data_IF_362713425861
#
_entry.id   IF_362713425861
#
_cell.length_a   1.000
_cell.length_b   1.000
_cell.length_c   1.000
_cell.angle_alpha   90.00
_cell.angle_beta   90.00
_cell.angle_gamma   90.00
#
_symmetry.space_group_name_H-M   'P 1'
#
loop_
_entity.id
_entity.type
_entity.pdbx_description
1 polymer ?
#
# COMPACT_ATOMS: atom_id res chain seq x y z
N UNK A 1 -1.56 -15.78 2.85
CA UNK A 1 -2.75 -16.62 4.12
C UNK A 1 -1.69 -16.69 5.17
N UNK A 2 -1.90 -16.40 6.10
CA UNK A 2 -0.88 -16.78 6.89
C UNK A 2 -0.52 -18.04 7.79
N UNK A 3 0.98 -18.50 6.56
CA UNK A 3 1.20 -20.49 7.10
C UNK A 3 1.41 -20.50 8.83
N UNK A 4 1.88 -19.89 9.50
CA UNK A 4 2.03 -20.07 10.53
C UNK A 4 1.32 -20.21 11.27
N UNK A 5 0.47 -18.96 11.37
CA UNK A 5 -1.20 -18.85 12.21
C UNK A 5 -1.74 -20.35 11.81
N UNK A 6 -1.95 -20.77 10.53
CA UNK A 6 -2.52 -21.65 10.28
C UNK A 6 -2.08 -22.84 11.44
N UNK A 7 -0.71 -23.05 11.02
CA UNK A 7 0.00 -24.49 12.10
C UNK A 7 -0.24 -24.11 13.23
N UNK A 8 -0.75 -23.08 13.84
CA UNK A 8 -0.94 -23.11 15.41
C UNK A 8 -2.01 -23.21 15.21
N UNK A 9 -3.36 -23.00 14.74
CA UNK A 9 -4.29 -23.32 14.72
C UNK A 9 -4.72 -25.09 14.22
N UNK A 10 -3.94 -25.47 13.49
CA UNK A 10 -3.73 -27.00 13.39
C UNK A 10 -2.79 -27.98 14.62
N UNK A 11 -2.94 -26.96 15.56
CA UNK A 11 -2.31 -28.11 16.50
C UNK A 11 -2.71 -27.90 17.83
N UNK A 12 -4.13 -27.39 17.21
CA UNK A 12 -5.43 -27.51 18.70
C UNK A 12 -5.41 -28.73 19.45
N UNK A 13 -5.55 -28.76 20.53
CA UNK A 13 -5.41 -30.04 21.10
C UNK A 13 -6.85 -31.10 20.60
N UNK A 14 -6.58 -32.26 20.62
CA UNK A 14 -8.32 -32.88 19.48
C UNK A 14 -9.46 -32.87 20.93
N UNK A 15 -9.36 -32.63 22.42
CA UNK A 15 -9.63 -32.80 23.69
C UNK A 15 -10.71 -31.55 23.18
N UNK A 16 -10.11 -30.28 22.72
CA UNK A 16 -10.58 -29.10 22.43
C UNK A 16 -11.83 -29.01 21.37
N UNK A 17 -11.43 -29.81 20.47
CA UNK A 17 -12.41 -30.00 19.07
C UNK A 17 -13.60 -30.56 19.32
N UNK A 18 -13.25 -31.79 20.67
CA UNK A 18 -14.55 -32.42 21.21
C UNK A 18 -15.34 -31.07 21.89
N UNK A 19 -14.90 -30.36 22.14
CA UNK A 19 -15.85 -29.40 22.78
C UNK A 19 -16.80 -28.87 22.14
N UNK A 20 -16.89 -29.20 20.90
CA UNK A 20 -17.61 -28.00 19.65
C UNK A 20 -17.33 -27.00 19.30
N UNK A 21 -18.00 -26.14 17.98
CA UNK A 21 -17.47 -25.03 17.03
C UNK A 21 -17.11 -23.73 17.83
N UNK A 22 -18.01 -23.21 18.83
CA UNK A 22 -17.97 -22.35 19.79
C UNK A 22 -16.72 -22.09 20.64
N UNK A 23 -16.38 -23.44 20.68
CA UNK A 23 -15.08 -23.50 21.71
C UNK A 23 -14.00 -23.11 20.78
N UNK A 24 -14.16 -24.10 19.70
CA UNK A 24 -12.83 -23.89 18.86
C UNK A 24 -12.80 -22.18 18.30
N UNK A 25 -13.91 -21.57 18.17
CA UNK A 25 -14.02 -20.15 17.50
C UNK A 25 -13.43 -19.51 18.79
N UNK A 26 -12.99 -19.43 19.95
CA UNK A 26 -12.58 -18.79 20.85
C UNK A 26 -11.44 -18.96 21.08
N UNK A 27 -11.17 -20.58 20.67
CA UNK A 27 -9.19 -20.81 20.92
C UNK A 27 -8.71 -20.08 20.07
N UNK A 28 -9.32 -19.99 18.51
CA UNK A 28 -8.69 -19.40 17.71
C UNK A 28 -8.61 -17.91 17.61
N UNK A 29 -9.68 -17.40 17.87
CA UNK A 29 -9.14 -15.78 18.54
C UNK A 29 -8.23 -15.86 19.14
N UNK A 30 -7.93 -16.31 20.31
CA UNK A 30 -6.97 -16.63 21.19
C UNK A 30 -6.05 -16.75 20.46
N UNK A 31 -5.72 -17.68 20.09
CA UNK A 31 -4.65 -18.17 18.76
C UNK A 31 -4.07 -16.80 18.02
N UNK A 32 -5.07 -16.11 17.39
CA UNK A 32 -5.05 -15.19 16.74
C UNK A 32 -4.12 -13.64 17.43
N UNK A 33 -5.16 -13.40 18.80
CA UNK A 33 -4.76 -12.78 19.22
C UNK A 33 -2.69 -12.92 20.01
N UNK A 34 -2.72 -13.79 20.62
CA UNK A 34 -1.32 -14.25 20.67
C UNK A 34 -0.12 -14.37 19.38
N UNK A 35 -0.54 -14.99 18.42
CA UNK A 35 0.09 -14.53 16.61
C UNK A 35 0.16 -13.22 16.41
N UNK A 36 -0.41 -12.26 16.90
CA UNK A 36 -0.51 -10.94 16.60
C UNK A 36 0.21 -10.30 17.86
N UNK A 37 0.36 -11.20 19.08
CA UNK A 37 1.44 -10.17 20.05
C UNK A 37 2.90 -10.43 19.72
N UNK A 38 3.24 -12.19 19.21
CA UNK A 38 4.59 -12.95 19.49
C UNK A 38 5.40 -12.92 17.99
N UNK A 39 4.81 -12.26 17.10
CA UNK A 39 5.75 -13.09 16.05
C UNK A 39 5.54 -11.71 14.70
N UNK A 40 6.13 -11.01 15.11
CA UNK A 40 6.53 -9.87 14.48
C UNK A 40 8.21 -10.46 14.68
N UNK A 41 8.64 -11.29 13.42
CA UNK A 41 10.05 -10.97 12.94
C UNK A 41 10.44 -9.26 13.79
N UNK A 42 11.67 -9.40 14.79
CA UNK A 42 12.27 -7.33 14.42
C UNK A 42 12.39 -7.48 13.25
N UNK A 43 11.23 -6.21 13.25
CA UNK A 43 11.18 -5.89 12.19
C UNK A 43 12.57 -4.82 12.00
N UNK A 44 13.21 -4.68 10.41
CA UNK A 44 14.35 -3.67 10.47
C UNK A 44 14.05 -2.49 11.22
N UNK A 45 14.39 -1.61 12.09
CA UNK A 45 14.20 -0.52 12.25
C UNK A 45 15.22 0.54 11.37
N UNK A 46 14.13 1.65 11.24
CA UNK A 46 15.01 2.45 9.85
C UNK A 46 14.94 3.92 10.64
N UNK A 47 15.97 3.82 12.03
CA UNK A 47 15.61 5.28 12.67
C UNK A 47 16.05 6.69 11.80
N UNK A 48 16.96 6.87 10.82
CA UNK A 48 17.16 7.68 9.78
C UNK A 48 15.78 8.29 9.15
N UNK A 49 15.07 7.26 9.04
CA UNK A 49 13.75 7.54 8.26
C UNK A 49 12.58 7.53 9.03
N UNK A 50 12.68 8.00 10.14
CA UNK A 50 11.45 7.69 10.98
C UNK A 50 10.81 9.21 11.71
N UNK A 51 9.78 9.67 11.60
CA UNK A 51 9.38 11.33 11.28
C UNK A 51 9.39 11.93 12.50
N UNK A 52 10.15 13.04 12.23
CA UNK A 52 10.75 13.82 13.85
C UNK A 52 9.52 14.32 14.42
N UNK A 53 8.37 14.26 14.55
CA UNK A 53 7.38 14.55 15.04
C UNK A 53 6.34 13.79 14.17
N UNK A 54 5.29 13.17 15.74
CA UNK A 54 3.55 12.68 14.52
C UNK A 54 2.58 14.00 15.46
N UNK A 55 3.15 14.91 15.71
CA UNK A 55 1.72 15.90 15.51
C UNK A 55 0.64 16.21 15.00
N UNK A 56 1.21 16.49 13.74
CA UNK A 56 0.36 16.61 12.41
C UNK A 56 -0.45 15.05 12.11
N UNK A 57 -0.29 14.31 12.72
CA UNK A 57 -1.31 12.69 11.97
C UNK A 57 -1.80 12.82 13.85
N UNK A 58 -1.27 13.13 14.95
CA UNK A 58 -2.33 12.88 16.12
C UNK A 58 -3.25 14.39 16.46
N UNK A 59 -3.34 15.33 15.63
CA UNK A 59 -3.93 16.53 15.92
C UNK A 59 -5.39 16.03 14.92
N UNK A 60 -5.32 14.94 14.32
CA UNK A 60 -7.02 14.80 13.57
C UNK A 60 -6.65 12.87 13.50
N UNK A 61 -6.68 12.40 13.76
CA UNK A 61 -6.52 10.88 14.09
C UNK A 61 -7.06 10.42 13.01
N UNK A 62 -8.60 10.51 13.03
CA UNK A 62 -9.62 10.15 12.45
C UNK A 62 -9.26 9.99 10.84
N UNK A 63 -9.21 11.88 10.96
CA UNK A 63 -8.76 11.90 9.07
C UNK A 63 -7.48 11.65 8.83
N UNK A 64 -6.30 11.50 9.19
CA UNK A 64 -5.15 11.13 9.22
C UNK A 64 -5.06 9.57 8.58
N UNK A 65 -5.91 8.97 9.60
CA UNK A 65 -6.23 7.58 9.25
C UNK A 65 -6.79 6.70 8.55
N UNK A 66 -7.84 7.78 7.98
CA UNK A 66 -8.71 7.74 6.65
C UNK A 66 -7.70 8.14 5.36
N UNK A 67 -7.48 9.51 5.65
CA UNK A 67 -6.35 9.27 4.49
C UNK A 67 -5.48 8.32 3.92
N UNK A 68 -4.93 7.92 4.73
CA UNK A 68 -3.39 6.75 4.80
C UNK A 68 -4.45 5.06 4.25
N UNK A 69 -5.46 5.31 4.86
CA UNK A 69 -6.31 3.52 4.53
C UNK A 69 -6.75 4.14 2.91
N UNK A 70 -7.53 5.07 2.69
CA UNK A 70 -7.96 5.11 1.37
C UNK A 70 -6.31 4.94 0.40
N UNK A 71 -4.98 5.67 0.91
CA UNK A 71 -4.18 5.98 -0.45
C UNK A 71 -3.81 4.13 -0.05
N UNK A 72 -3.93 3.25 0.38
CA UNK A 72 -3.76 2.36 0.60
C UNK A 72 -4.66 1.54 -0.40
N UNK A 73 -5.58 1.51 -0.27
CA UNK A 73 -6.85 1.12 -0.90
C UNK A 73 -7.35 0.88 -2.32
N UNK A 74 -6.00 1.97 -3.05
CA UNK A 74 -6.24 2.66 -3.82
C UNK A 74 -4.34 1.93 -4.81
N UNK A 75 -3.72 1.37 -3.73
CA UNK A 75 -2.44 0.84 -4.28
C UNK A 75 -3.18 -0.44 -4.88
N UNK A 76 -3.97 -1.41 -3.77
CA UNK A 76 -4.17 -2.81 -3.71
C UNK A 76 -5.30 -2.51 -4.67
N UNK A 77 -6.29 -1.69 -4.89
CA UNK A 77 -6.86 -1.33 -6.15
C UNK A 77 -6.29 -1.87 -7.96
N UNK A 78 -5.15 -0.88 -7.86
CA UNK A 78 -4.21 -1.17 -9.25
C UNK A 78 -3.10 -2.09 -8.82
N UNK A 79 -3.06 -2.88 -7.94
CA UNK A 79 -2.76 -4.35 -7.95
C UNK A 79 -3.67 -5.68 -8.65
N UNK A 80 -4.89 -5.09 -8.06
CA UNK A 80 -6.17 -6.19 -8.56
C UNK A 80 -6.40 -6.43 -9.88
N UNK A 81 -6.34 -4.68 -10.39
CA UNK A 81 -7.09 -4.38 -11.68
C UNK A 81 -5.45 -5.46 -12.32
N UNK A 82 -4.00 -4.83 -11.88
CA UNK A 82 -3.10 -5.22 -12.75
C UNK A 82 -3.21 -7.26 -12.94
N UNK A 83 -3.08 -7.78 -12.20
CA UNK A 83 -3.23 -9.17 -11.90
C UNK A 83 -4.21 -9.55 -12.59
N UNK A 84 -6.04 -9.33 -12.52
CA UNK A 84 -7.00 -9.54 -13.13
C UNK A 84 -6.71 -9.48 -14.62
N UNK A 85 -6.38 -7.95 -14.95
CA UNK A 85 -6.53 -7.95 -16.36
C UNK A 85 -4.98 -8.77 -17.34
N UNK A 86 -4.04 -8.88 -16.80
CA UNK A 86 -3.04 -10.06 -16.79
C UNK A 86 -3.08 -11.08 -16.84
N UNK A 87 -3.94 -11.66 -15.99
CA UNK A 87 -3.63 -12.79 -15.08
C UNK A 87 -2.53 -13.49 -14.79
N UNK A 88 -1.61 -12.33 -14.60
CA UNK A 88 -0.28 -12.93 -13.60
C UNK A 88 -0.26 -13.26 -12.71
N UNK A 89 0.32 -14.06 -11.57
CA UNK A 89 0.32 -14.40 -10.35
C UNK A 89 0.83 -13.30 -9.09
N UNK A 90 1.61 -12.84 -9.72
CA UNK A 90 2.24 -11.52 -9.01
C UNK A 90 2.50 -10.33 -10.11
N UNK A 91 2.91 -9.26 -9.20
CA UNK A 91 3.44 -7.99 -9.73
C UNK A 91 4.75 -7.61 -10.30
N UNK A 92 5.28 -7.45 -11.70
CA UNK A 92 5.97 -6.87 -11.91
C UNK A 92 7.48 -7.10 -11.10
N UNK A 93 8.96 -7.12 -10.88
CA UNK A 93 10.26 -6.90 -10.47
C UNK A 93 10.02 -5.19 -9.52
N UNK A 94 9.86 -4.31 -10.45
CA UNK A 94 10.22 -3.36 -9.81
C UNK A 94 8.84 -2.53 -9.11
N UNK A 95 7.94 -3.27 -9.07
CA UNK A 95 6.53 -2.98 -8.55
C UNK A 95 6.05 -4.15 -7.35
N UNK A 96 7.11 -4.61 -6.76
CA UNK A 96 7.12 -5.67 -5.92
C UNK A 96 7.04 -5.09 -4.41
N UNK A 97 7.20 -3.83 -4.14
CA UNK A 97 7.58 -3.13 -3.13
C UNK A 97 5.61 -2.68 -2.57
N UNK A 98 5.24 -2.66 -3.24
CA UNK A 98 3.67 -2.15 -3.47
C UNK A 98 2.83 -2.73 -2.91
N UNK A 99 2.93 -3.61 -2.68
CA UNK A 99 1.60 -4.28 -1.23
C UNK A 99 2.21 -4.43 -0.12
N UNK A 100 4.04 -4.62 0.36
CA UNK A 100 3.94 -4.20 1.24
C UNK A 100 3.52 -2.26 2.11
N UNK A 101 4.00 -1.62 0.91
CA UNK A 101 3.43 -0.16 1.23
C UNK A 101 2.33 -0.12 1.85
N UNK A 102 1.05 -0.79 1.07
CA UNK A 102 -0.14 -0.60 1.38
C UNK A 102 -0.25 -1.66 2.59
N UNK A 103 0.16 -2.85 3.08
CA UNK A 103 0.40 -3.37 3.97
C UNK A 103 0.45 -1.91 5.30
N UNK A 104 2.10 -1.71 4.92
CA UNK A 104 2.21 -0.05 5.97
C UNK A 104 1.07 0.66 6.39
N UNK A 105 0.64 0.89 5.47
CA UNK A 105 0.00 2.08 5.54
C UNK A 105 -0.90 1.69 7.10
N UNK A 106 -1.95 0.62 6.03
CA UNK A 106 -3.37 0.07 7.06
C UNK A 106 -2.16 -0.28 8.17
N UNK A 107 -1.49 -0.56 8.87
CA UNK A 107 -0.97 -0.84 9.85
C UNK A 107 -0.63 0.52 10.78
N UNK A 108 -0.30 1.48 10.07
CA UNK A 108 -0.37 3.05 10.47
C UNK A 108 -1.49 3.74 10.62
N UNK A 109 -2.58 3.69 9.90
CA UNK A 109 -3.61 3.75 10.15
C UNK A 109 -4.38 3.09 11.27
N UNK A 110 -4.41 1.95 11.58
CA UNK A 110 -4.82 0.99 12.80
C UNK A 110 -4.06 1.95 13.96
N UNK A 111 -2.73 2.02 14.05
CA UNK A 111 -2.11 2.71 15.21
C UNK A 111 -2.82 3.65 15.33
N UNK A 112 -2.52 4.91 14.58
CA UNK A 112 -3.45 6.27 14.58
C UNK A 112 -4.58 6.27 15.55
N UNK A 113 -5.25 5.24 15.14
CA UNK A 113 -6.81 4.78 15.51
C UNK A 113 -6.68 4.07 16.96
N UNK A 114 -5.73 3.75 17.22
CA UNK A 114 -5.68 3.03 18.93
C UNK A 114 -5.13 3.52 19.62
N UNK A 115 -5.36 5.08 20.26
CA UNK A 115 -5.17 6.22 20.59
C UNK A 115 -3.76 5.90 20.79
N UNK A 116 -3.08 6.82 19.92
CA UNK A 116 -1.59 7.30 19.90
C UNK A 116 -0.77 7.92 20.95
N UNK A 117 -1.81 8.33 21.88
CA UNK A 117 -0.99 9.19 23.84
C UNK A 117 -0.37 8.16 24.61
N UNK A 118 -0.25 6.67 24.22
CA UNK A 118 0.60 5.82 24.62
C UNK A 118 1.74 6.06 24.37
N UNK A 119 2.61 6.96 24.61
CA UNK A 119 4.38 6.37 24.51
C UNK A 119 5.07 5.28 23.73
N UNK A 120 4.23 3.98 24.39
CA UNK A 120 4.89 2.71 23.48
C UNK A 120 3.71 2.84 21.94
N UNK A 121 2.73 3.07 21.87
CA UNK A 121 2.26 3.08 20.48
C UNK A 121 2.53 4.42 19.77
N UNK A 122 3.17 5.43 20.42
CA UNK A 122 3.66 6.29 19.58
C UNK A 122 5.10 5.85 19.00
N UNK A 123 5.85 5.17 19.95
CA UNK A 123 7.73 4.51 19.79
C UNK A 123 7.13 3.82 18.20
N UNK A 124 6.09 2.66 18.40
CA UNK A 124 6.00 1.70 17.62
C UNK A 124 5.20 2.21 16.22
N UNK A 125 4.70 3.62 16.43
CA UNK A 125 4.03 4.23 14.91
C UNK A 125 5.33 5.10 14.14
N UNK A 126 5.99 5.49 15.02
CA UNK A 126 7.21 6.18 14.59
C UNK A 126 8.30 4.84 13.45
N UNK A 127 8.38 3.24 14.48
CA UNK A 127 9.05 2.70 13.96
C UNK A 127 8.20 2.31 12.48
N UNK A 128 7.08 2.01 12.58
CA UNK A 128 6.04 1.68 11.24
C UNK A 128 6.35 2.81 10.31
N UNK A 129 6.15 4.46 10.57
CA UNK A 129 7.02 5.08 9.45
C UNK A 129 7.91 5.09 9.07
N UNK A 130 9.30 4.43 9.73
CA UNK A 130 10.13 4.57 9.05
C UNK A 130 10.40 3.48 8.01
N UNK A 131 9.91 2.48 8.38
CA UNK A 131 9.50 1.21 7.43
C UNK A 131 9.10 1.37 6.60
N UNK A 132 7.95 2.05 6.20
CA UNK A 132 6.70 2.44 5.13
C UNK A 132 8.05 3.86 4.32
N UNK A 133 8.74 4.36 4.74
CA UNK A 133 9.31 5.29 4.05
C UNK A 133 10.37 4.94 3.56
N UNK A 134 11.40 3.24 4.36
CA UNK A 134 12.07 2.74 3.75
C UNK A 134 11.57 2.16 2.45
N UNK A 135 10.27 1.39 2.35
CA UNK A 135 9.78 0.87 1.24
C UNK A 135 9.50 1.82 -0.19
N UNK A 136 9.19 2.75 0.29
CA UNK A 136 9.06 4.04 -0.71
C UNK A 136 10.59 4.26 -1.28
N UNK A 137 11.57 4.75 -0.48
CA UNK A 137 12.66 4.78 -1.22
C UNK A 137 13.12 3.44 -2.21
N UNK A 138 12.98 2.03 -1.79
CA UNK A 138 13.04 1.04 -2.72
C UNK A 138 12.14 1.63 -3.90
N UNK A 139 10.87 1.43 -3.82
CA UNK A 139 10.10 2.02 -4.83
C UNK A 139 10.70 3.08 -5.84
N UNK A 140 10.87 3.99 -5.21
CA UNK A 140 11.43 5.02 -6.02
C UNK A 140 13.09 4.44 -7.26
N UNK A 141 13.64 3.46 -6.08
CA UNK A 141 15.19 3.08 -6.36
C UNK A 141 15.00 2.32 -7.99
N UNK A 142 14.13 1.09 -7.69
CA UNK A 142 13.23 0.36 -9.00
C UNK A 142 12.80 1.33 -9.95
N UNK A 143 11.72 1.98 -9.48
CA UNK A 143 11.15 2.72 -10.56
C UNK A 143 12.33 3.53 -11.77
N UNK A 144 13.26 4.35 -10.96
CA UNK A 144 14.13 5.20 -11.62
C UNK A 144 14.99 4.28 -12.31
N UNK A 145 15.39 3.12 -11.93
CA UNK A 145 16.00 2.35 -12.35
C UNK A 145 15.80 1.75 -13.72
N UNK A 146 14.57 1.10 -13.84
CA UNK A 146 13.68 1.17 -15.10
C UNK A 146 13.48 2.67 -16.03
N UNK A 147 13.70 3.33 -15.83
CA UNK A 147 13.90 4.88 -16.27
C UNK A 147 15.37 5.18 -17.43
N UNK A 148 16.03 4.57 -16.53
CA UNK A 148 17.88 4.89 -16.81
C UNK A 148 18.06 3.06 -17.94
N UNK A 149 17.25 2.35 -18.26
CA UNK A 149 17.62 1.37 -18.59
C UNK A 149 17.58 1.41 -20.09
N UNK A 150 18.57 0.48 -20.74
CA UNK A 150 19.31 0.78 -22.42
C UNK A 150 18.33 0.45 -23.17
N UNK A 151 17.11 -0.33 -22.49
CA UNK A 151 16.64 -1.42 -23.89
C UNK A 151 14.69 -1.49 -22.78
N UNK A 152 13.72 -1.18 -23.79
CA UNK A 152 12.60 -1.71 -23.22
C UNK A 152 12.55 -2.74 -22.49
N UNK A 153 12.12 -2.35 -21.47
CA UNK A 153 12.23 -3.26 -20.06
C UNK A 153 10.66 -4.25 -19.99
N UNK A 154 9.88 -3.36 -20.48
CA UNK A 154 8.55 -4.50 -21.08
C UNK A 154 8.35 -4.44 -22.15
N UNK A 155 8.03 -5.92 -22.90
CA UNK A 155 7.13 -5.71 -23.94
C UNK A 155 5.82 -4.57 -24.09
N UNK A 156 5.69 -4.00 -25.52
CA UNK A 156 4.69 -2.94 -25.44
C UNK A 156 3.38 -3.11 -24.52
N UNK A 157 2.36 -4.61 -25.73
CA UNK A 157 1.70 -4.94 -24.66
C UNK A 157 1.38 -4.84 -22.78
N UNK A 158 2.26 -5.35 -22.37
CA UNK A 158 2.54 -5.47 -20.85
C UNK A 158 2.84 -3.91 -20.42
N UNK A 159 3.95 -3.32 -21.16
CA UNK A 159 3.59 -2.15 -20.69
C UNK A 159 2.20 -1.03 -20.78
N UNK A 160 1.29 -1.53 -21.76
CA UNK A 160 0.34 -0.62 -21.17
C UNK A 160 -0.89 -1.17 -20.64
N UNK A 161 -0.63 -2.50 -20.10
CA UNK A 161 -1.48 -3.06 -19.09
C UNK A 161 -1.00 -2.31 -17.38
N UNK A 162 0.74 -2.53 -17.46
CA UNK A 162 0.72 -1.85 -16.20
C UNK A 162 0.55 -0.76 -16.19
N UNK A 163 0.92 -0.05 -17.63
CA UNK A 163 0.54 1.59 -17.18
C UNK A 163 -0.64 2.12 -17.35
N UNK A 164 -2.13 1.24 -17.49
CA UNK A 164 -3.61 1.40 -17.13
C UNK A 164 -3.69 1.17 -15.64
N UNK A 165 -3.41 0.49 -14.57
CA UNK A 165 -3.31 0.01 -13.74
C UNK A 165 -2.07 0.21 -12.66
N UNK A 166 -0.78 -0.27 -12.77
CA UNK A 166 0.38 -0.27 -11.58
C UNK A 166 1.33 1.67 -12.26
N UNK A 167 0.66 2.23 -13.38
CA UNK A 167 0.96 3.22 -13.80
C UNK A 167 0.14 4.69 -13.50
N UNK A 168 -1.21 4.24 -12.78
CA UNK A 168 -1.93 5.19 -12.53
C UNK A 168 -1.33 6.70 -11.63
N UNK A 169 -1.51 7.99 -12.17
CA UNK A 169 -1.00 9.25 -11.11
C UNK A 169 -1.94 8.86 -10.03
N UNK A 170 -3.29 8.46 -10.51
CA UNK A 170 -3.85 8.95 -9.15
C UNK A 170 -3.37 8.19 -7.77
N UNK A 171 -2.94 7.12 -8.20
CA UNK A 171 -2.17 6.19 -7.23
C UNK A 171 -0.87 6.64 -6.28
N UNK A 172 0.18 7.28 -7.51
CA UNK A 172 1.33 7.97 -7.15
C UNK A 172 1.09 8.53 -6.37
N UNK A 173 -0.46 9.74 -6.43
CA UNK A 173 -0.75 11.22 -5.82
C UNK A 173 -0.86 10.93 -4.53
N UNK A 174 -2.49 10.04 -4.34
CA UNK A 174 -2.71 9.65 -3.18
C UNK A 174 -1.89 9.52 -2.09
N UNK A 175 -1.07 8.13 -2.70
CA UNK A 175 0.32 7.37 -1.92
C UNK A 175 1.49 8.46 -1.49
N UNK A 176 2.03 9.57 -1.83
CA UNK A 176 2.13 10.62 -1.99
C UNK A 176 1.72 11.66 -1.07
N UNK A 177 0.57 11.71 -0.92
CA UNK A 177 -0.13 12.79 -0.21
C UNK A 177 -0.68 12.13 1.25
N UNK A 178 -0.59 10.85 1.60
CA UNK A 178 -0.76 10.22 2.43
C UNK A 178 0.82 9.89 3.50
N UNK A 179 1.86 9.83 2.14
CA UNK A 179 3.12 9.92 3.16
C UNK A 179 3.46 11.45 3.49
N UNK A 180 3.37 12.52 3.22
CA UNK A 180 3.52 13.65 2.71
C UNK A 180 2.81 13.84 4.40
N UNK A 181 1.39 13.47 4.35
CA UNK A 181 0.74 13.97 5.82
C UNK A 181 1.09 13.30 7.10
N UNK A 182 1.89 12.05 6.72
CA UNK A 182 2.59 10.84 8.00
C UNK A 182 4.58 11.64 8.37
N UNK A 183 4.89 11.95 7.50
CA UNK A 183 6.53 12.04 7.31
C UNK A 183 6.85 13.09 8.18
N UNK A 184 6.22 14.44 7.82
CA UNK A 184 6.49 15.67 8.23
C UNK A 184 7.97 16.52 7.64
N UNK A 185 7.82 15.80 6.40
CA UNK A 185 8.63 16.49 5.85
C UNK A 185 8.57 16.62 4.45
N UNK A 186 8.03 18.07 4.23
CA UNK A 186 7.92 18.92 3.02
C UNK A 186 9.05 18.69 1.66
N UNK A 187 10.06 18.94 2.19
CA UNK A 187 11.19 19.04 1.13
C UNK A 187 10.98 17.36 0.50
N UNK A 188 11.69 16.64 1.25
CA UNK A 188 12.05 15.18 0.72
C UNK A 188 10.70 14.67 0.05
N UNK A 189 9.25 15.19 0.79
CA UNK A 189 8.46 14.57 -0.02
C UNK A 189 7.75 15.40 -1.25
N UNK A 190 8.03 16.38 -1.74
CA UNK A 190 7.98 17.21 -2.84
C UNK A 190 8.84 16.58 -4.05
N UNK A 191 10.34 16.23 -3.66
CA UNK A 191 11.01 15.41 -4.21
C UNK A 191 10.84 13.88 -4.67
N UNK A 192 10.18 13.67 -3.89
CA UNK A 192 9.53 12.14 -4.45
C UNK A 192 8.62 12.08 -5.06
N UNK A 193 7.57 13.07 -4.66
CA UNK A 193 6.65 13.06 -6.03
C UNK A 193 7.23 13.57 -7.09
N UNK A 194 7.84 14.20 -7.12
CA UNK A 194 8.49 14.77 -8.82
C UNK A 194 9.05 13.90 -9.33
N UNK A 195 10.07 13.01 -8.31
CA UNK A 195 10.98 11.62 -9.24
C UNK A 195 10.36 10.54 -9.18
N UNK A 196 8.80 10.00 -8.86
CA UNK A 196 8.15 9.02 -9.17
C UNK A 196 7.37 9.24 -10.00
N UNK A 197 6.94 11.11 -10.43
CA UNK A 197 5.83 11.30 -11.54
C UNK A 197 7.25 11.29 -12.72
N UNK A 198 8.11 11.98 -12.75
CA UNK A 198 8.97 12.09 -13.55
C UNK A 198 9.20 10.33 -14.23
N UNK A 199 9.79 9.49 -13.66
CA UNK A 199 9.62 8.01 -13.61
C UNK A 199 8.74 7.47 -14.37
N UNK A 200 7.53 7.70 -13.68
CA UNK A 200 6.04 7.04 -14.34
C UNK A 200 6.12 7.75 -15.34
N UNK A 201 5.92 9.05 -16.23
CA UNK A 201 5.88 9.56 -17.12
C UNK A 201 7.07 9.37 -18.03
N UNK A 202 8.17 9.04 -17.85
CA UNK A 202 9.30 8.49 -18.66
C UNK A 202 8.72 6.77 -18.86
N UNK A 203 8.33 6.15 -18.55
CA UNK A 203 8.37 4.70 -18.18
C UNK A 203 6.68 4.92 -19.16
N UNK A 204 5.51 4.97 -18.79
CA UNK A 204 4.01 5.29 -19.52
C UNK A 204 3.46 6.41 -20.45
N UNK A 205 4.77 7.27 -20.19
CA UNK A 205 4.46 8.49 -21.07
C UNK A 205 3.31 9.07 -20.18
N UNK A 206 2.54 10.38 -20.71
CA UNK A 206 1.61 11.16 -20.11
C UNK A 206 -0.24 10.78 -19.95
N UNK A 207 -0.24 9.50 -21.25
CA UNK A 207 -1.63 9.64 -21.53
C UNK A 207 -2.17 8.27 -21.30
N UNK A 208 -2.04 7.32 -20.03
CA UNK A 208 -2.49 6.08 -19.38
C UNK A 208 -3.79 6.00 -19.11
N UNK A 209 -4.72 7.73 -19.48
CA UNK A 209 -5.96 7.71 -18.81
C UNK A 209 -6.24 9.04 -20.01
N UNK A 210 -6.99 8.81 -20.46
CA UNK A 210 -8.78 8.40 -21.43
C UNK A 210 -8.66 7.76 -22.71
N UNK A 211 -9.16 6.64 -22.71
CA UNK A 211 -9.89 6.28 -23.51
C UNK A 211 -11.18 7.29 -24.68
N UNK A 212 -10.35 8.37 -25.27
CA UNK A 212 -11.31 9.54 -26.03
C UNK A 212 -12.27 8.55 -26.82
N UNK A 213 -13.38 8.28 -26.11
CA UNK A 213 -14.58 7.80 -26.91
C UNK A 213 -15.45 9.07 -26.50
N UNK A 214 -15.49 10.08 -27.22
CA UNK A 214 -16.53 10.80 -27.37
C UNK A 214 -17.98 10.12 -27.78
N UNK A 215 -18.68 10.23 -27.39
CA UNK A 215 -20.10 9.84 -28.25
C UNK A 215 -20.64 10.67 -28.78
N UNK A 216 -19.64 10.86 -30.09
CA UNK A 216 -20.45 11.28 -31.34
C UNK A 216 -21.80 10.54 -31.75
N UNK A 217 -22.74 11.29 -30.82
CA UNK A 217 -24.05 11.16 -31.53
C UNK A 217 -25.28 12.19 -31.04
N UNK A 218 -25.21 13.87 -31.27
CA UNK A 218 -26.01 14.82 -31.35
C UNK A 218 -27.32 13.74 -31.12
N UNK A 219 -28.06 14.05 -30.42
CA UNK A 219 -30.15 13.52 -30.53
C UNK A 219 -30.78 14.22 -32.16
N UNK A 220 -30.59 14.05 -32.84
CA UNK A 220 -31.96 14.52 -33.85
C UNK A 220 -33.12 15.16 -33.33
N UNK A 221 -33.09 16.50 -33.06
CA UNK A 221 -34.64 16.93 -32.68
C UNK A 221 -35.27 16.55 -33.72
N UNK A 222 -36.74 15.38 -33.62
CA UNK A 222 -37.72 15.35 -34.37
C UNK A 222 -38.56 16.31 -33.72
N UNK A 223 -38.96 17.66 -34.76
CA UNK A 223 -39.84 18.22 -34.90
C UNK A 223 -40.97 17.38 -35.00
N UNK A 224 -42.36 17.81 -33.76
CA UNK A 224 -43.74 17.03 -34.03
C UNK A 224 -44.61 17.88 -34.68
#
# INVERSE_FOLDING_TARGET
>A
MDWELQRRVAMIPDEDWEKGPEHIARVIEEIRRDFDGTTAPEQERFEELEPSSLERILRAPTLSAGQIEAAAQGIRDAECRYLNDTGANQLPDPFQALPEIAGSMVRVSRQIRQHASDPTVENSLRQEIGRLNARVIELEQEVNALRKAPAPVFLPALKEQIGKSLGDWKMYGAMCGALWLISGDDLGMQQRLENLGAARTAIFGTEATTSDVLPDETPEVIEI
#
